data_IF_189359249327
#
_entry.id   IF_189359249327
#
_cell.length_a   1.000
_cell.length_b   1.000
_cell.length_c   1.000
_cell.angle_alpha   90.00
_cell.angle_beta   90.00
_cell.angle_gamma   90.00
#
_symmetry.space_group_name_H-M   'P 1'
#
loop_
_entity.id
_entity.type
_entity.pdbx_description
1 polymer ?
#
# COMPACT_ATOMS: atom_id res chain seq x y z
N UNK A 1 18.85 3.74 52.43
CA UNK A 1 18.85 2.64 51.18
C UNK A 1 19.73 1.69 50.91
N UNK A 2 19.04 0.96 50.04
CA UNK A 2 20.13 -0.23 49.51
C UNK A 2 20.56 0.20 48.38
N UNK A 3 21.85 -0.93 48.02
CA UNK A 3 22.04 -0.17 46.03
C UNK A 3 21.00 -0.79 45.34
N UNK A 4 20.76 -1.90 45.58
CA UNK A 4 19.69 -2.49 45.27
C UNK A 4 18.09 -1.97 44.77
N UNK A 5 18.02 -1.36 45.62
CA UNK A 5 16.38 -0.27 44.94
C UNK A 5 16.94 0.94 44.33
N UNK A 6 17.93 1.30 44.84
CA UNK A 6 18.56 2.38 43.47
C UNK A 6 18.59 2.08 41.95
N UNK A 7 19.09 0.39 42.28
CA UNK A 7 19.78 0.02 40.89
C UNK A 7 17.85 0.08 39.54
N UNK A 8 17.27 -0.87 40.65
CA UNK A 8 15.73 -1.12 40.16
C UNK A 8 14.94 0.04 40.15
N UNK A 9 14.70 1.06 40.91
CA UNK A 9 14.19 2.43 40.74
C UNK A 9 14.73 3.26 39.39
N UNK A 10 16.22 3.21 38.86
CA UNK A 10 16.78 3.08 37.61
C UNK A 10 16.12 2.57 36.56
N UNK A 11 16.59 1.38 36.39
CA UNK A 11 15.37 0.49 35.83
C UNK A 11 14.47 0.85 35.13
N UNK A 12 13.38 1.20 36.00
CA UNK A 12 12.03 0.93 36.21
C UNK A 12 12.23 2.38 35.17
N UNK A 13 12.66 3.52 35.96
CA UNK A 13 12.91 4.72 35.08
C UNK A 13 12.95 4.19 33.75
N UNK A 14 13.83 3.72 33.02
CA UNK A 14 14.52 3.55 32.06
C UNK A 14 13.73 3.03 31.15
N UNK A 15 13.06 1.95 31.60
CA UNK A 15 11.43 1.03 31.04
C UNK A 15 10.94 1.92 30.80
N UNK A 16 10.33 2.60 31.65
CA UNK A 16 8.90 3.67 31.38
C UNK A 16 9.14 4.48 30.23
N UNK A 17 10.60 5.19 30.15
CA UNK A 17 10.86 5.81 28.76
C UNK A 17 11.13 4.96 28.13
N UNK A 18 11.52 3.70 28.09
CA UNK A 18 11.63 2.86 26.35
C UNK A 18 10.04 2.70 26.18
N UNK A 19 9.06 2.47 26.96
CA UNK A 19 7.96 2.13 26.23
C UNK A 19 6.95 3.49 25.81
N UNK A 20 7.60 4.95 26.57
CA UNK A 20 6.86 5.45 25.93
C UNK A 20 7.68 6.16 24.40
N UNK A 21 9.04 6.37 24.13
CA UNK A 21 9.43 6.14 22.68
C UNK A 21 9.07 4.80 22.04
N UNK A 22 8.94 3.86 22.30
CA UNK A 22 7.72 2.90 21.07
C UNK A 22 6.30 2.64 21.03
N UNK A 23 5.68 3.39 22.18
CA UNK A 23 4.32 4.03 21.74
C UNK A 23 4.84 5.13 20.98
N UNK A 24 5.60 6.37 20.91
CA UNK A 24 5.17 7.18 19.92
C UNK A 24 5.90 6.72 18.76
N UNK A 25 6.63 5.87 18.53
CA UNK A 25 7.15 4.81 17.36
C UNK A 25 6.08 4.36 16.83
N UNK A 26 5.00 3.66 17.79
CA UNK A 26 3.95 2.82 17.07
C UNK A 26 2.72 3.66 16.49
N UNK A 27 2.40 4.94 16.96
CA UNK A 27 1.64 6.28 16.88
C UNK A 27 2.21 6.90 15.54
N UNK A 28 3.15 7.07 15.39
CA UNK A 28 3.21 8.05 14.19
C UNK A 28 3.75 6.72 12.81
N UNK A 29 4.08 5.44 13.07
CA UNK A 29 3.47 4.71 11.88
C UNK A 29 2.68 4.05 11.66
N UNK A 30 1.39 4.53 12.60
CA UNK A 30 -0.16 4.47 12.82
C UNK A 30 -0.64 5.81 11.49
N UNK A 31 -0.18 6.76 12.22
CA UNK A 31 -0.46 8.28 11.33
C UNK A 31 0.30 8.34 9.64
N UNK A 32 1.26 7.61 9.57
CA UNK A 32 1.99 7.79 8.43
C UNK A 32 1.13 6.60 7.09
N UNK A 33 0.74 5.63 7.72
CA UNK A 33 -0.33 4.50 6.84
C UNK A 33 -1.42 4.83 6.70
N UNK A 34 -2.22 5.32 7.75
CA UNK A 34 -3.65 5.90 7.72
C UNK A 34 -3.42 6.98 6.81
N UNK A 35 -2.70 7.93 6.49
CA UNK A 35 -2.00 8.64 5.37
C UNK A 35 -2.59 8.44 4.40
N UNK A 36 -1.46 7.23 3.99
CA UNK A 36 -1.08 6.35 2.65
C UNK A 36 -2.04 5.38 2.25
N UNK A 37 -3.12 4.98 3.34
CA UNK A 37 -4.35 4.43 3.01
C UNK A 37 -5.73 5.57 2.27
N UNK A 38 -5.53 6.62 3.03
CA UNK A 38 -6.38 7.52 2.40
C UNK A 38 -5.81 8.35 1.60
N UNK A 39 -4.78 8.47 0.77
CA UNK A 39 -4.17 8.67 -0.68
C UNK A 39 -5.00 7.71 -1.74
N UNK A 40 -4.57 6.65 -1.01
CA UNK A 40 -5.00 5.60 -2.12
C UNK A 40 -6.21 5.38 -2.29
N UNK A 41 -6.77 5.43 -1.42
CA UNK A 41 -8.32 5.52 -1.27
C UNK A 41 -8.81 6.59 -2.48
N UNK A 42 -8.67 8.07 -1.77
CA UNK A 42 -8.70 8.97 -2.82
C UNK A 42 -8.40 8.90 -4.05
N UNK A 43 -7.25 8.22 -4.67
CA UNK A 43 -6.94 7.84 -6.14
C UNK A 43 -7.99 7.03 -6.79
N UNK A 44 -8.67 6.04 -5.82
CA UNK A 44 -9.81 5.18 -6.57
C UNK A 44 -10.92 5.71 -6.74
N UNK A 45 -11.16 6.67 -5.72
CA UNK A 45 -12.32 7.22 -5.54
C UNK A 45 -13.09 8.05 -7.15
N UNK A 46 -11.31 8.55 -7.49
CA UNK A 46 -11.38 9.86 -8.47
C UNK A 46 -11.19 8.22 -9.99
N UNK A 47 -11.33 7.20 -9.82
CA UNK A 47 -11.67 6.18 -11.35
C UNK A 47 -12.91 6.14 -11.90
N UNK A 48 -13.61 6.32 -12.74
CA UNK A 48 -14.47 6.72 -13.28
C UNK A 48 -15.28 5.20 -13.36
N UNK A 49 -16.65 5.03 -12.75
CA UNK A 49 -17.27 3.62 -12.74
C UNK A 49 -17.17 3.51 -14.52
N UNK A 50 -17.44 3.88 -15.48
CA UNK A 50 -17.40 3.14 -16.76
C UNK A 50 -16.08 2.50 -16.73
N UNK A 51 -14.78 2.60 -16.06
CA UNK A 51 -13.38 2.87 -16.03
C UNK A 51 -13.28 1.21 -15.55
N UNK A 52 -14.11 1.02 -14.19
CA UNK A 52 -14.60 -0.22 -13.34
C UNK A 52 -14.97 -0.96 -13.82
N UNK A 53 -16.18 -1.18 -14.41
CA UNK A 53 -17.24 -1.89 -15.02
C UNK A 53 -16.19 -2.49 -16.66
N UNK A 54 -15.80 -1.50 -17.01
CA UNK A 54 -14.65 -2.16 -18.14
C UNK A 54 -13.48 -2.70 -18.21
N UNK A 55 -13.06 -2.53 -16.96
CA UNK A 55 -11.59 -3.09 -16.47
C UNK A 55 -11.80 -4.47 -15.83
N UNK A 56 -13.31 -4.14 -15.34
CA UNK A 56 -13.31 -5.54 -14.22
C UNK A 56 -12.28 -5.84 -12.86
N UNK A 57 -11.21 -5.01 -12.55
CA UNK A 57 -9.85 -5.38 -12.13
C UNK A 57 -10.05 -6.38 -11.22
N UNK A 58 -10.66 -7.20 -10.44
CA UNK A 58 -11.13 -8.12 -10.00
C UNK A 58 -11.23 -9.09 -10.63
N UNK A 59 -11.77 -9.46 -11.44
CA UNK A 59 -11.93 -10.64 -12.58
C UNK A 59 -10.85 -11.64 -12.41
N UNK A 60 -10.93 -12.72 -12.07
CA UNK A 60 -10.04 -14.18 -11.79
C UNK A 60 -9.06 -13.98 -13.38
N UNK A 61 -10.06 -14.17 -14.23
CA UNK A 61 -9.48 -14.23 -16.07
C UNK A 61 -8.12 -12.91 -16.25
N UNK A 62 -7.80 -11.84 -15.68
CA UNK A 62 -7.08 -11.37 -15.62
C UNK A 62 -5.36 -11.66 -15.38
N UNK A 63 -5.43 -13.15 -14.55
CA UNK A 63 -4.26 -13.91 -13.95
C UNK A 63 -4.45 -15.15 -14.53
N UNK A 64 -3.54 -15.52 -14.66
CA UNK A 64 -2.82 -17.21 -14.94
C UNK A 64 -2.97 -17.71 -13.68
N UNK A 65 -2.79 -18.97 -13.78
CA UNK A 65 -2.64 -19.18 -12.58
C UNK A 65 -1.48 -19.33 -11.91
N UNK A 66 -0.54 -19.46 -12.37
CA UNK A 66 1.11 -18.48 -11.85
C UNK A 66 1.37 -17.27 -11.56
N UNK A 67 -0.16 -16.55 -11.32
CA UNK A 67 -0.29 -15.30 -10.72
C UNK A 67 0.35 -13.70 -12.01
N UNK A 68 0.58 -14.35 -13.22
CA UNK A 68 0.71 -13.67 -14.42
C UNK A 68 -0.34 -13.09 -14.83
N UNK A 69 -0.38 -11.96 -15.22
CA UNK A 69 -1.13 -11.18 -16.02
C UNK A 69 -1.49 -11.68 -17.08
N UNK A 70 -2.60 -12.24 -17.47
CA UNK A 70 -2.91 -12.21 -18.94
C UNK A 70 -2.92 -10.70 -19.74
N UNK A 71 -3.31 -11.05 -21.43
CA UNK A 71 -3.81 -10.12 -21.34
C UNK A 71 -4.38 -8.95 -21.61
N UNK A 72 -5.77 -9.99 -21.03
CA UNK A 72 -6.56 -9.20 -20.50
C UNK A 72 -6.62 -7.90 -19.85
N UNK A 73 -6.17 -8.81 -18.09
CA UNK A 73 -5.52 -8.44 -17.28
C UNK A 73 -4.17 -7.21 -17.48
N UNK A 74 -2.87 -6.83 -18.54
CA UNK A 74 -2.78 -5.39 -18.76
C UNK A 74 -3.41 -4.69 -19.19
N UNK A 75 -4.50 -5.20 -20.20
CA UNK A 75 -5.59 -3.67 -20.67
C UNK A 75 -5.61 -3.45 -19.18
N UNK A 76 -6.26 -4.44 -18.74
CA UNK A 76 -7.27 -3.63 -17.38
C UNK A 76 -6.09 -2.85 -16.78
N UNK A 77 -5.00 -3.39 -16.14
CA UNK A 77 -4.08 -2.24 -15.61
C UNK A 77 -3.45 -1.06 -16.45
N UNK A 78 -3.55 -1.04 -17.84
CA UNK A 78 -3.54 0.00 -18.97
C UNK A 78 -4.52 0.98 -18.21
N UNK A 79 -5.54 0.48 -18.18
CA UNK A 79 -6.80 1.46 -18.56
C UNK A 79 -7.11 2.21 -17.01
N UNK A 80 -6.71 1.40 -16.15
CA UNK A 80 -6.58 2.01 -14.28
C UNK A 80 -5.84 3.38 -14.04
N UNK A 81 -4.55 2.79 -15.39
CA UNK A 81 -3.59 3.61 -15.51
C UNK A 81 -3.99 5.53 -16.01
N UNK A 82 -4.64 5.24 -16.84
CA UNK A 82 -5.32 6.12 -17.57
C UNK A 82 -6.53 6.70 -17.03
N UNK A 83 -7.04 6.40 -16.26
CA UNK A 83 -7.50 6.74 -15.27
C UNK A 83 -7.35 7.12 -14.28
N UNK A 84 -5.89 7.58 -13.76
CA UNK A 84 -4.72 8.54 -12.96
C UNK A 84 -4.76 7.28 -11.81
N UNK A 85 -5.39 5.79 -11.61
CA UNK A 85 -5.02 5.15 -10.63
C UNK A 85 -3.12 4.97 -10.60
N UNK A 86 -3.00 5.26 -9.31
CA UNK A 86 -1.64 4.88 -8.74
C UNK A 86 -0.99 3.74 -8.48
N UNK A 87 0.27 3.33 -8.83
CA UNK A 87 0.45 1.81 -8.50
C UNK A 87 -0.03 1.09 -7.60
N UNK A 88 -0.70 2.08 -6.45
CA UNK A 88 -0.74 1.32 -5.11
C UNK A 88 -2.19 0.94 -5.10
N UNK A 89 -2.85 1.67 -5.67
CA UNK A 89 -4.69 1.94 -6.25
C UNK A 89 -4.68 0.29 -7.07
N UNK A 90 -3.87 0.59 -8.27
CA UNK A 90 -3.89 -0.56 -9.25
C UNK A 90 -3.28 -2.20 -8.67
N UNK A 91 -2.04 -2.07 -8.10
CA UNK A 91 -1.76 -3.57 -6.87
C UNK A 91 -3.02 -3.65 -5.97
N UNK A 92 -3.72 -2.69 -5.50
CA UNK A 92 -4.48 -2.61 -4.11
C UNK A 92 -6.19 -3.53 -5.02
N UNK A 93 -6.59 -3.07 -6.17
CA UNK A 93 -7.64 -2.97 -7.00
C UNK A 93 -7.83 -4.75 -8.04
N UNK A 94 -6.34 -4.31 -8.35
CA UNK A 94 -6.09 -6.34 -9.32
C UNK A 94 -5.62 -7.09 -7.86
N UNK A 95 -5.35 -6.97 -7.07
CA UNK A 95 -4.82 -8.07 -5.80
C UNK A 95 -3.40 -8.59 -6.90
N UNK A 96 -2.41 -7.58 -6.71
CA UNK A 96 -1.27 -8.30 -7.39
C UNK A 96 -0.13 -7.77 -6.51
N UNK A 97 1.19 -7.64 -6.74
CA UNK A 97 2.47 -7.07 -6.09
C UNK A 97 2.21 -6.29 -5.92
N UNK A 98 2.64 -5.39 -5.65
CA UNK A 98 3.33 -3.85 -5.56
C UNK A 98 4.44 -3.65 -6.75
N UNK A 99 5.30 -4.30 -6.55
CA UNK A 99 6.40 -4.66 -7.84
C UNK A 99 5.83 -4.66 -9.27
N UNK A 100 5.05 -5.49 -9.16
CA UNK A 100 4.41 -6.50 -10.30
C UNK A 100 3.69 -4.82 -10.40
N UNK A 101 2.60 -4.24 -9.86
CA UNK A 101 2.00 -2.76 -10.18
C UNK A 101 3.32 -1.74 -11.01
N UNK A 102 4.32 -1.58 -10.12
CA UNK A 102 5.13 -0.51 -10.59
C UNK A 102 6.18 -0.80 -11.92
N UNK A 103 6.03 -1.85 -12.16
CA UNK A 103 6.79 -2.30 -13.37
C UNK A 103 5.67 -2.32 -14.57
N UNK A 104 4.69 -2.58 -14.47
CA UNK A 104 3.68 -2.19 -15.68
C UNK A 104 3.34 -0.47 -15.51
N UNK A 105 2.98 -0.20 -14.48
CA UNK A 105 3.10 1.60 -14.46
C UNK A 105 4.36 2.19 -15.56
N UNK A 106 5.51 1.82 -14.87
CA UNK A 106 7.05 2.22 -15.90
C UNK A 106 6.64 1.69 -17.54
N UNK A 107 6.37 0.26 -17.71
CA UNK A 107 5.76 0.20 -19.18
C UNK A 107 4.44 1.30 -19.36
N UNK A 108 3.75 1.39 -18.53
CA UNK A 108 2.83 2.06 -19.52
C UNK A 108 3.01 3.65 -19.65
N UNK A 109 4.19 4.18 -18.58
CA UNK A 109 4.43 5.44 -19.36
C UNK A 109 5.33 5.18 -20.45
N UNK A 110 6.38 4.09 -20.88
CA UNK A 110 6.77 4.29 -22.20
C UNK A 110 6.21 3.80 -23.18
N UNK A 111 4.85 3.44 -23.45
CA UNK A 111 3.84 3.29 -23.87
C UNK A 111 3.30 4.41 -24.57
N UNK A 112 3.65 5.61 -24.18
CA UNK A 112 3.09 6.11 -23.62
C UNK A 112 3.72 7.40 -24.93
N UNK A 113 2.82 8.03 -26.71
CA UNK A 113 3.59 8.64 -27.21
C UNK A 113 4.32 9.73 -26.41
#
# INVERSE_FOLDING_TARGET
MSFNSLAFAAAELTYVVEIKRLKAKVDKGIAKLSKFIEDTNRSIRVIPESVFEAAQPRHPDHKKANGKLTESGKACIFQLFEAKATPYAGAHLMKISLRSANLWFKRWQSSKP
#
